data_IF_639471349220
#
_entry.id   IF_639471349220
#
_cell.length_a   1.000
_cell.length_b   1.000
_cell.length_c   1.000
_cell.angle_alpha   90.00
_cell.angle_beta   90.00
_cell.angle_gamma   90.00
#
_symmetry.space_group_name_H-M   'P 1'
#
loop_
_entity.id
_entity.type
_entity.pdbx_description
1 polymer ?
#
# COMPACT_ATOMS: atom_id res chain seq x y z
N UNK A 1 -12.17 -3.62 7.70
CA UNK A 1 -10.93 -3.15 7.79
C UNK A 1 -10.61 -3.46 5.74
N UNK A 2 -9.82 -2.25 5.42
CA UNK A 2 -9.34 -2.62 4.38
C UNK A 2 -8.26 -3.00 4.76
N UNK A 3 -7.67 -3.82 3.58
CA UNK A 3 -6.45 -4.28 3.44
C UNK A 3 -5.52 -3.74 3.54
N UNK A 4 -5.47 -2.81 3.08
CA UNK A 4 -4.47 -1.45 2.79
C UNK A 4 -4.38 -0.17 4.20
N UNK A 5 -5.71 -0.59 4.76
CA UNK A 5 -5.78 0.26 6.33
C UNK A 5 -5.26 -0.69 7.47
N UNK A 6 -5.24 -1.93 7.58
CA UNK A 6 -4.49 -2.97 8.09
C UNK A 6 -2.88 -2.63 8.22
N UNK A 7 -2.67 -2.94 7.11
CA UNK A 7 -1.14 -2.75 6.84
C UNK A 7 -0.36 -1.38 6.50
N UNK A 8 -1.28 -0.49 6.66
CA UNK A 8 -0.70 0.68 7.53
C UNK A 8 -0.89 1.16 9.06
N UNK A 9 -1.61 0.76 9.35
CA UNK A 9 -1.69 0.56 10.78
C UNK A 9 -0.28 -0.57 11.53
N UNK A 10 0.10 -1.55 10.91
CA UNK A 10 0.76 -1.88 11.33
C UNK A 10 1.89 -1.47 10.78
N UNK A 11 2.46 -1.09 10.09
CA UNK A 11 3.54 -0.48 9.61
C UNK A 11 3.85 0.92 10.40
N UNK A 12 2.93 2.00 10.81
CA UNK A 12 3.02 2.86 12.04
C UNK A 12 3.57 2.22 13.56
N UNK A 13 3.13 1.16 13.58
CA UNK A 13 3.40 0.47 15.35
C UNK A 13 4.79 -0.86 15.03
N UNK A 14 4.94 -0.81 14.31
CA UNK A 14 6.25 -1.29 13.64
C UNK A 14 7.14 -0.16 13.61
N UNK A 15 7.25 0.99 13.20
CA UNK A 15 7.93 2.07 12.92
C UNK A 15 8.08 2.63 14.65
N UNK A 16 7.42 2.89 15.51
CA UNK A 16 6.87 3.35 16.60
C UNK A 16 6.59 4.71 16.85
N UNK A 17 5.90 5.19 15.51
CA UNK A 17 5.77 6.41 15.25
C UNK A 17 3.93 7.01 15.26
N UNK A 18 3.43 8.05 16.22
CA UNK A 18 2.14 8.53 16.01
C UNK A 18 1.22 8.74 14.28
N UNK A 19 0.41 7.80 14.07
CA UNK A 19 -0.13 7.98 12.57
C UNK A 19 -0.61 9.02 12.70
N UNK A 20 -1.15 10.03 13.61
CA UNK A 20 -1.50 11.54 13.26
C UNK A 20 -0.66 12.48 13.13
N UNK A 21 0.89 12.52 13.10
CA UNK A 21 2.07 13.24 13.23
C UNK A 21 1.59 14.13 11.30
N UNK A 22 1.77 15.62 11.05
CA UNK A 22 2.29 15.55 10.39
C UNK A 22 3.23 15.35 9.62
N UNK A 23 3.29 14.96 7.68
CA UNK A 23 4.39 14.47 7.30
C UNK A 23 5.71 15.74 7.47
N UNK A 24 5.22 16.57 7.51
CA UNK A 24 6.58 17.65 7.65
C UNK A 24 7.52 17.78 9.06
N UNK A 25 6.67 17.21 10.06
CA UNK A 25 7.25 17.00 11.16
C UNK A 25 7.87 15.48 11.73
N UNK A 26 8.36 14.72 10.24
CA UNK A 26 9.08 13.53 10.33
C UNK A 26 10.52 13.92 10.40
N UNK A 27 11.24 13.42 11.82
CA UNK A 27 12.49 13.58 11.86
C UNK A 27 13.13 11.94 10.54
N UNK A 28 14.58 12.42 10.53
CA UNK A 28 15.17 11.37 9.40
C UNK A 28 15.08 10.18 10.38
N UNK A 29 14.80 9.92 11.48
CA UNK A 29 15.23 8.73 12.15
C UNK A 29 13.81 8.10 12.27
N UNK A 30 12.98 8.67 12.18
CA UNK A 30 11.03 8.35 12.45
C UNK A 30 11.00 7.54 10.75
N UNK A 31 11.86 8.51 9.16
CA UNK A 31 11.54 8.10 8.19
C UNK A 31 12.54 6.65 8.25
N UNK A 32 13.80 6.72 8.43
CA UNK A 32 14.25 5.47 8.71
C UNK A 32 14.06 4.10 9.21
N UNK A 33 13.03 4.37 10.47
CA UNK A 33 11.85 3.63 10.65
C UNK A 33 11.23 2.86 10.04
N UNK A 34 10.07 3.55 9.19
CA UNK A 34 9.22 3.48 8.29
C UNK A 34 9.71 2.39 7.38
N UNK A 35 10.96 3.19 6.58
CA UNK A 35 11.28 2.47 5.28
C UNK A 35 11.98 0.81 5.91
N UNK A 36 12.36 0.98 7.02
CA UNK A 36 12.60 -1.08 7.78
C UNK A 36 11.77 -1.31 8.05
N UNK A 37 10.48 -0.61 8.19
CA UNK A 37 9.26 -1.61 8.83
C UNK A 37 8.30 -1.65 6.77
N UNK A 38 8.54 -0.77 6.13
CA UNK A 38 7.77 -1.25 4.99
C UNK A 38 8.77 -2.34 4.40
N UNK A 39 10.18 -2.57 4.39
CA UNK A 39 11.29 -3.93 3.71
C UNK A 39 10.56 -4.95 4.70
N UNK A 40 10.19 -4.68 5.86
CA UNK A 40 10.02 -6.47 6.79
C UNK A 40 8.36 -6.82 6.15
N UNK A 41 7.60 -5.41 6.10
CA UNK A 41 6.36 -5.95 5.13
C UNK A 41 6.38 -6.33 4.15
N UNK A 42 7.19 -6.00 2.90
CA UNK A 42 7.09 -6.83 1.54
C UNK A 42 7.64 -7.83 1.62
N UNK A 43 8.98 -8.33 2.50
CA UNK A 43 9.20 -9.47 3.20
C UNK A 43 8.01 -10.50 2.98
N UNK A 44 7.47 -10.37 4.30
CA UNK A 44 6.31 -10.89 4.47
C UNK A 44 5.51 -11.01 3.38
N UNK A 45 4.76 -10.01 2.91
CA UNK A 45 3.72 -9.99 2.06
C UNK A 45 4.56 -9.09 0.43
N UNK A 46 4.87 -10.00 -0.56
CA UNK A 46 5.55 -9.99 -1.67
C UNK A 46 4.91 -9.16 -2.48
N UNK A 47 2.95 -9.39 -2.53
CA UNK A 47 2.76 -8.31 -3.16
C UNK A 47 2.26 -6.79 -2.89
N UNK A 48 3.02 -6.40 -2.06
CA UNK A 48 2.95 -5.37 -1.70
C UNK A 48 3.63 -4.44 -2.65
N UNK A 49 4.99 -5.10 -2.66
CA UNK A 49 6.06 -3.98 -3.64
C UNK A 49 5.62 -3.82 -5.06
N UNK A 50 4.65 -4.27 -5.36
CA UNK A 50 3.95 -4.37 -7.23
C UNK A 50 2.59 -3.68 -6.62
N UNK A 51 2.81 -2.96 -5.38
CA UNK A 51 0.64 -2.56 -4.93
C UNK A 51 1.09 -0.61 -5.90
N UNK A 52 0.27 -0.50 -7.22
CA UNK A 52 0.05 0.68 -7.52
C UNK A 52 -1.17 1.23 -7.08
N UNK A 53 -1.10 2.04 -6.01
CA UNK A 53 -2.66 2.99 -5.75
C UNK A 53 -3.35 2.96 -6.85
N UNK A 54 -2.49 3.79 -8.24
CA UNK A 54 -3.04 4.75 -9.08
C UNK A 54 -3.91 3.74 -10.25
N UNK A 55 -3.45 2.65 -10.36
CA UNK A 55 -3.65 1.43 -11.33
C UNK A 55 -4.80 1.79 -11.35
N UNK A 56 -5.97 1.11 -10.20
CA UNK A 56 -7.26 1.61 -10.14
C UNK A 56 -7.79 2.58 -10.59
N UNK A 57 -6.97 3.97 -10.61
CA UNK A 57 -7.89 5.37 -11.12
C UNK A 57 -7.68 5.13 -12.27
N UNK A 58 -7.02 4.57 -13.25
CA UNK A 58 -6.80 4.07 -14.29
C UNK A 58 -8.09 3.91 -15.46
N UNK A 59 -8.82 4.28 -14.62
CA UNK A 59 -10.28 4.05 -15.46
C UNK A 59 -9.72 4.11 -17.14
N UNK A 60 -9.74 2.81 -17.86
CA UNK A 60 -9.53 3.02 -19.01
C UNK A 60 -10.77 4.16 -19.84
N UNK A 61 -10.72 4.45 -20.93
CA UNK A 61 -11.36 5.62 -21.44
C UNK A 61 -12.07 4.62 -21.44
N UNK A 62 -13.92 5.51 -21.49
CA UNK A 62 -15.30 4.61 -22.34
C UNK A 62 -14.87 3.30 -23.67
N UNK A 63 -14.23 3.71 -24.38
CA UNK A 63 -13.25 3.53 -25.24
C UNK A 63 -12.80 2.56 -25.25
N UNK A 64 -12.23 1.85 -24.73
CA UNK A 64 -11.13 1.24 -24.09
C UNK A 64 -11.49 0.22 -23.35
N UNK A 65 -12.89 0.62 -22.64
CA UNK A 65 -13.65 -0.74 -21.56
C UNK A 65 -14.00 -1.80 -22.28
N UNK A 66 -14.60 -1.58 -23.44
CA UNK A 66 -15.41 -2.90 -24.33
C UNK A 66 -14.46 -3.64 -24.91
N UNK A 67 -13.17 -4.07 -24.79
CA UNK A 67 -12.37 -4.82 -24.71
C UNK A 67 -11.65 -5.29 -23.82
N UNK A 68 -11.99 -5.26 -22.67
CA UNK A 68 -11.17 -5.45 -21.82
C UNK A 68 -12.06 -6.66 -21.42
N UNK A 69 -11.86 -7.90 -20.76
CA UNK A 69 -12.02 -9.28 -20.11
C UNK A 69 -11.76 -9.06 -18.74
N UNK A 70 -12.80 -8.89 -17.72
CA UNK A 70 -12.39 -8.83 -16.74
C UNK A 70 -12.40 -10.59 -16.66
N UNK A 71 -11.48 -11.29 -15.72
CA UNK A 71 -11.46 -12.47 -15.21
C UNK A 71 -11.89 -12.44 -13.66
N UNK A 72 -12.96 -13.32 -12.79
CA UNK A 72 -12.84 -13.00 -11.52
C UNK A 72 -11.91 -14.18 -11.19
N UNK A 73 -10.59 -13.26 -10.32
CA UNK A 73 -9.77 -14.55 -9.61
C UNK A 73 -11.09 -15.05 -8.60
N UNK A 74 -10.75 -16.59 -8.40
CA UNK A 74 -11.13 -17.78 -8.00
C UNK A 74 -10.55 -17.98 -7.26
N UNK A 75 -9.86 -17.90 -5.41
CA UNK A 75 -9.00 -18.16 -4.84
C UNK A 75 -9.52 -19.74 -4.67
N UNK A 76 -8.50 -20.90 -4.71
CA UNK A 76 -8.66 -22.42 -4.64
C UNK A 76 -8.30 -22.36 -3.33
#
# INVERSE_FOLDING_TARGET
>A
MDRREQLSTTMFKLAKINPEIRSFQLTVEEINRLVSAYKYLCEKHPEIESYDYRASKKIVSKKLTKSISVQDFAEN
#
